data_IF_356552395181
#
_entry.id   IF_356552395181
#
_cell.length_a   1.000
_cell.length_b   1.000
_cell.length_c   1.000
_cell.angle_alpha   90.00
_cell.angle_beta   90.00
_cell.angle_gamma   90.00
#
_symmetry.space_group_name_H-M   'P 1'
#
loop_
_entity.id
_entity.type
_entity.pdbx_description
1 polymer ?
#
# COMPACT_ATOMS: atom_id res chain seq x y z
N UNK A 1 16.77 -35.97 -13.03
CA UNK A 1 17.21 -34.62 -12.48
C UNK A 1 16.96 -34.69 -10.97
N UNK A 2 18.01 -35.08 -9.63
CA UNK A 2 18.07 -34.60 -8.45
C UNK A 2 17.53 -33.41 -8.21
N UNK A 3 16.58 -33.03 -7.82
CA UNK A 3 16.26 -31.85 -7.18
C UNK A 3 16.87 -32.49 -5.41
N UNK A 4 18.18 -31.84 -5.45
CA UNK A 4 18.94 -32.00 -4.29
C UNK A 4 18.37 -30.94 -3.28
N UNK A 5 17.90 -31.96 -1.98
CA UNK A 5 17.39 -31.46 -1.03
C UNK A 5 18.16 -30.36 -0.03
N UNK A 6 18.53 -29.13 -0.80
CA UNK A 6 19.20 -27.88 -0.60
C UNK A 6 18.41 -27.35 0.46
N UNK A 7 18.69 -26.95 1.73
CA UNK A 7 18.19 -26.36 3.00
C UNK A 7 17.50 -25.22 2.13
N UNK A 8 16.59 -24.52 2.31
CA UNK A 8 16.15 -23.20 1.46
C UNK A 8 16.29 -22.51 2.61
N UNK A 9 17.55 -21.07 2.52
CA UNK A 9 17.68 -20.60 3.32
C UNK A 9 16.64 -19.58 3.83
N UNK A 10 16.31 -20.29 5.25
CA UNK A 10 15.29 -18.92 5.81
C UNK A 10 15.72 -17.61 5.03
N UNK A 11 16.68 -16.96 4.80
CA UNK A 11 16.71 -15.55 4.49
C UNK A 11 16.17 -15.44 3.19
N UNK A 12 16.70 -16.24 2.65
CA UNK A 12 15.40 -16.05 1.21
C UNK A 12 14.12 -16.28 1.38
N UNK A 13 13.56 -16.78 2.11
CA UNK A 13 12.22 -16.91 2.47
C UNK A 13 11.51 -15.80 3.32
N UNK A 14 12.04 -15.32 3.77
CA UNK A 14 12.12 -13.87 4.76
C UNK A 14 12.10 -13.03 4.08
N UNK A 15 13.12 -12.91 2.78
CA UNK A 15 13.30 -11.75 1.97
C UNK A 15 12.27 -11.84 1.20
N UNK A 16 11.45 -12.57 0.61
CA UNK A 16 10.33 -12.34 -0.09
C UNK A 16 9.26 -12.20 0.50
N UNK A 17 8.96 -12.67 1.58
CA UNK A 17 8.19 -12.77 2.67
C UNK A 17 7.92 -10.84 2.95
N UNK A 18 9.20 -10.17 3.05
CA UNK A 18 9.21 -9.01 3.50
C UNK A 18 8.62 -8.37 2.25
N UNK A 19 9.74 -8.13 1.21
CA UNK A 19 8.66 -8.04 -0.34
C UNK A 19 7.65 -7.73 -0.38
N UNK A 20 6.84 -9.06 -0.06
CA UNK A 20 5.34 -9.31 -0.84
C UNK A 20 4.98 -8.84 0.66
N UNK A 21 4.98 -8.67 1.76
CA UNK A 21 4.04 -7.79 2.57
C UNK A 21 4.37 -6.18 2.23
N UNK A 22 5.64 -5.66 1.97
CA UNK A 22 5.90 -4.13 1.53
C UNK A 22 5.13 -3.96 0.25
N UNK A 23 4.93 -4.73 -0.90
CA UNK A 23 4.19 -4.97 -1.75
C UNK A 23 3.03 -4.85 -1.78
N UNK A 24 2.20 -5.88 -1.07
CA UNK A 24 0.65 -5.30 -0.91
C UNK A 24 0.45 -3.92 0.03
N UNK A 25 1.36 -3.60 0.95
CA UNK A 25 1.23 -2.13 1.88
C UNK A 25 1.39 -1.48 0.72
N UNK A 26 2.21 -1.21 -0.08
CA UNK A 26 2.24 -0.17 -1.51
C UNK A 26 0.96 0.02 -2.21
N UNK A 27 0.49 -1.43 -2.46
CA UNK A 27 -0.70 -1.39 -3.90
C UNK A 27 -2.10 -1.05 -2.56
N UNK A 28 -1.82 -1.54 -1.57
CA UNK A 28 -2.86 -0.80 -0.53
C UNK A 28 -2.95 0.30 -0.48
N UNK A 29 -1.83 1.28 -0.17
CA UNK A 29 -1.36 2.57 0.04
C UNK A 29 -1.60 3.50 -1.13
N UNK A 30 -0.96 3.43 -2.08
CA UNK A 30 -0.80 3.43 -3.28
C UNK A 30 -2.35 3.87 -3.73
N UNK A 31 -3.09 2.51 -4.03
CA UNK A 31 -4.20 2.42 -4.65
C UNK A 31 -5.79 2.92 -3.85
N UNK A 32 -5.75 2.96 -2.73
CA UNK A 32 -6.89 3.48 -1.83
C UNK A 32 -6.44 4.41 -0.91
N UNK A 33 -7.75 5.43 -1.07
CA UNK A 33 -7.42 6.74 -0.22
C UNK A 33 -8.09 6.43 0.93
N UNK A 34 -6.90 7.25 1.63
CA UNK A 34 -6.93 7.10 2.84
C UNK A 34 -7.89 7.88 3.72
N UNK A 35 -9.47 7.31 4.08
CA UNK A 35 -10.32 8.50 4.57
C UNK A 35 -10.27 8.70 6.28
N UNK A 36 -9.82 9.61 6.64
CA UNK A 36 -9.63 9.71 8.39
C UNK A 36 -10.69 11.01 8.44
N UNK A 37 -11.61 10.25 9.31
CA UNK A 37 -13.13 11.24 10.02
C UNK A 37 -11.80 12.10 11.22
N UNK A 38 -11.77 12.83 11.23
CA UNK A 38 -11.38 14.37 12.08
C UNK A 38 -12.58 15.19 12.77
N UNK A 39 -12.58 15.71 14.32
CA UNK A 39 -13.26 16.30 15.12
C UNK A 39 -14.24 17.50 14.07
N UNK A 40 -13.18 17.50 12.88
CA UNK A 40 -13.17 18.66 12.33
C UNK A 40 -13.92 18.83 10.33
N UNK A 41 -14.08 17.24 10.21
CA UNK A 41 -14.98 16.89 8.99
C UNK A 41 -13.91 15.60 8.68
N UNK A 42 -14.20 15.30 7.11
CA UNK A 42 -13.69 14.26 6.72
C UNK A 42 -12.12 14.81 5.90
N UNK A 43 -10.77 13.94 5.97
CA UNK A 43 -9.68 14.15 5.09
C UNK A 43 -9.55 12.88 4.59
N UNK A 44 -9.11 13.04 3.47
CA UNK A 44 -8.85 11.99 2.39
C UNK A 44 -7.14 12.71 1.73
N UNK A 45 -6.42 11.26 1.82
CA UNK A 45 -5.25 11.34 0.52
C UNK A 45 -5.20 10.84 -0.35
N UNK A 46 -5.06 11.13 -1.13
CA UNK A 46 -4.77 10.49 -2.68
C UNK A 46 -3.56 10.57 -3.44
N UNK A 47 -3.29 8.97 -3.83
CA UNK A 47 -1.76 9.29 -4.32
C UNK A 47 -2.22 9.24 -5.89
N UNK A 48 -1.71 10.24 -6.25
CA UNK A 48 -1.68 10.39 -7.70
C UNK A 48 -0.75 9.37 -8.41
N UNK A 49 -0.70 8.99 -9.93
CA UNK A 49 0.11 8.19 -11.02
C UNK A 49 1.36 9.08 -10.98
N UNK A 50 1.51 10.15 -10.56
CA UNK A 50 2.90 10.90 -10.38
C UNK A 50 3.92 10.90 -9.51
N UNK A 51 2.98 10.23 -8.39
CA UNK A 51 3.60 9.66 -7.05
C UNK A 51 3.39 11.30 -6.17
N UNK A 52 2.78 11.93 -6.60
CA UNK A 52 2.14 13.25 -5.46
C UNK A 52 1.22 12.79 -4.77
N UNK A 53 1.24 13.02 -3.76
CA UNK A 53 0.32 13.13 -2.46
C UNK A 53 -0.64 14.55 -2.52
N UNK A 54 -1.56 14.35 -2.79
CA UNK A 54 -2.74 15.11 -2.72
C UNK A 54 -3.97 15.09 -1.49
N UNK A 55 -3.87 15.87 -0.74
CA UNK A 55 -4.92 15.99 0.41
C UNK A 55 -6.15 17.05 0.22
N UNK A 56 -7.44 16.15 0.07
CA UNK A 56 -8.75 16.74 0.20
C UNK A 56 -9.06 16.72 1.37
N UNK A 57 -10.20 17.44 1.51
CA UNK A 57 -10.94 18.00 2.75
C UNK A 57 -12.39 18.13 2.59
N UNK A 58 -13.17 17.79 3.21
CA UNK A 58 -14.55 17.78 3.09
C UNK A 58 -15.83 16.92 1.89
N UNK A 59 -16.20 17.40 1.40
CA UNK A 59 -17.09 16.65 0.34
C UNK A 59 -16.22 16.45 -1.16
N UNK A 60 -14.83 17.09 -0.66
CA UNK A 60 -13.93 16.85 -2.10
C UNK A 60 -13.43 15.04 -2.14
N UNK A 61 -13.84 14.70 -0.80
CA UNK A 61 -13.31 13.31 -0.68
C UNK A 61 -14.44 12.42 -1.38
N UNK A 62 -15.18 12.74 -1.81
CA UNK A 62 -16.58 11.86 -2.41
C UNK A 62 -16.56 12.35 -3.67
N UNK A 63 -15.52 13.25 -4.66
CA UNK A 63 -15.67 13.13 -5.90
C UNK A 63 -14.64 11.81 -6.43
N UNK A 64 -15.52 10.94 -6.39
CA UNK A 64 -15.12 9.77 -7.07
C UNK A 64 -15.83 9.31 -7.96
N UNK A 65 -15.55 9.87 -9.72
CA UNK A 65 -16.14 9.63 -10.84
C UNK A 65 -14.84 8.42 -11.44
#
# INVERSE_FOLDING_TARGET
>A
MQISQGKIPWAILIVFGIAAFLGALVTSYAYHRFNVWIADGQWCTEFTPSGRVERHYGSMCDAVD
#
